data_IF_577584826640
#
_entry.id   IF_577584826640
#
_cell.length_a   1.000
_cell.length_b   1.000
_cell.length_c   1.000
_cell.angle_alpha   90.00
_cell.angle_beta   90.00
_cell.angle_gamma   90.00
#
_symmetry.space_group_name_H-M   'P 1'
#
loop_
_entity.id
_entity.type
_entity.pdbx_description
1 polymer ?
#
# COMPACT_ATOMS: atom_id res chain seq x y z
N UNK A 1 -15.04 4.90 -19.16
CA UNK A 1 -15.86 5.09 -17.93
C UNK A 1 -16.15 3.88 -17.93
N UNK A 2 -15.67 3.16 -16.54
CA UNK A 2 -16.47 1.68 -16.09
C UNK A 2 -17.18 1.15 -16.04
N UNK A 3 -18.19 0.51 -17.47
CA UNK A 3 -19.17 -0.03 -17.21
C UNK A 3 -19.52 -0.89 -15.85
N UNK A 4 -21.01 0.47 -14.60
CA UNK A 4 -21.17 -0.07 -13.70
C UNK A 4 -22.15 -1.68 -13.97
N UNK A 5 -22.55 -1.89 -14.53
CA UNK A 5 -23.16 -3.41 -14.65
C UNK A 5 -22.19 -4.33 -14.93
N UNK A 6 -21.26 -4.07 -15.40
CA UNK A 6 -19.95 -5.08 -15.67
C UNK A 6 -19.70 -5.44 -14.05
N UNK A 7 -19.22 -4.47 -13.02
CA UNK A 7 -18.79 -4.16 -11.53
C UNK A 7 -19.52 -4.65 -10.56
N UNK A 8 -21.66 -4.33 -10.85
CA UNK A 8 -22.45 -4.94 -10.04
C UNK A 8 -22.20 -6.15 -10.50
N UNK A 9 -22.26 -6.97 -11.72
CA UNK A 9 -22.35 -8.72 -12.12
C UNK A 9 -20.97 -8.96 -11.21
N UNK A 10 -19.56 -8.32 -11.34
CA UNK A 10 -18.73 -9.42 -10.91
C UNK A 10 -18.71 -9.00 -8.95
N UNK A 11 -19.60 -8.52 -8.67
CA UNK A 11 -19.33 -7.97 -7.09
C UNK A 11 -20.40 -9.08 -6.87
N UNK A 12 -21.94 -9.23 -7.77
CA UNK A 12 -22.63 -10.40 -6.94
C UNK A 12 -22.35 -11.75 -7.60
N UNK A 13 -21.20 -12.01 -8.37
CA UNK A 13 -20.81 -13.04 -9.44
C UNK A 13 -19.84 -13.99 -8.24
N UNK A 14 -20.43 -15.17 -7.78
CA UNK A 14 -19.63 -15.54 -6.58
C UNK A 14 -19.88 -15.45 -4.99
N UNK A 15 -19.85 -16.10 -4.27
CA UNK A 15 -20.39 -16.15 -2.72
C UNK A 15 -19.76 -15.11 -1.56
N UNK A 16 -18.75 -15.34 -2.29
CA UNK A 16 -17.88 -13.93 -2.03
C UNK A 16 -17.57 -12.42 -2.34
N UNK A 17 -18.01 -12.67 -3.84
CA UNK A 17 -17.71 -11.06 -4.48
C UNK A 17 -16.41 -10.87 -4.95
N UNK A 18 -16.30 -10.21 -6.02
CA UNK A 18 -15.03 -9.61 -6.34
C UNK A 18 -14.98 -8.16 -6.39
N UNK A 19 -14.20 -7.73 -5.38
CA UNK A 19 -13.99 -5.95 -5.20
C UNK A 19 -12.79 -5.38 -5.56
N UNK A 20 -12.43 -6.01 -6.34
CA UNK A 20 -10.71 -5.53 -7.07
C UNK A 20 -11.46 -3.89 -8.12
N UNK A 21 -12.55 -4.48 -8.44
CA UNK A 21 -12.93 -3.23 -9.55
C UNK A 21 -13.53 -1.99 -8.64
N UNK A 22 -13.34 -1.99 -7.46
CA UNK A 22 -13.69 -0.98 -6.65
C UNK A 22 -13.17 0.10 -6.66
N UNK A 23 -11.56 -0.10 -6.69
CA UNK A 23 -10.54 0.45 -6.88
C UNK A 23 -11.17 1.93 -8.17
N UNK A 24 -11.82 1.40 -9.20
CA UNK A 24 -12.49 2.16 -10.75
C UNK A 24 -13.42 3.41 -10.00
N UNK A 25 -14.43 3.22 -8.36
CA UNK A 25 -15.26 3.67 -8.06
C UNK A 25 -15.08 4.49 -7.05
N UNK A 26 -13.68 4.59 -6.24
CA UNK A 26 -13.43 5.01 -5.34
C UNK A 26 -12.25 5.89 -5.55
N UNK A 27 -11.67 6.93 -5.04
CA UNK A 27 -10.40 7.40 -4.87
C UNK A 27 -10.00 6.92 -3.77
N UNK A 28 -8.28 6.24 -4.24
CA UNK A 28 -7.37 5.69 -3.35
C UNK A 28 -7.98 6.25 -2.21
N UNK A 29 -7.42 7.80 -1.84
CA UNK A 29 -7.35 8.05 -0.56
C UNK A 29 -8.78 8.02 0.25
N UNK A 30 -9.80 7.68 -0.41
CA UNK A 30 -11.17 7.44 0.49
C UNK A 30 -11.20 6.00 0.84
N UNK A 31 -10.34 5.47 0.08
CA UNK A 31 -10.11 3.59 0.52
C UNK A 31 -9.55 3.30 1.42
N UNK A 32 -8.30 4.31 1.81
CA UNK A 32 -7.30 4.20 2.72
C UNK A 32 -7.73 4.75 3.87
N UNK A 33 -8.36 6.27 3.65
CA UNK A 33 -8.58 6.62 5.02
C UNK A 33 -9.92 6.57 5.83
N UNK A 34 -11.18 6.43 4.62
CA UNK A 34 -12.22 6.12 5.43
C UNK A 34 -12.85 5.17 6.34
N UNK A 35 -14.04 5.50 7.23
CA UNK A 35 -14.57 4.20 7.93
C UNK A 35 -14.86 3.12 6.95
N UNK A 36 -14.41 1.83 6.92
CA UNK A 36 -15.05 0.69 5.97
C UNK A 36 -16.43 1.01 6.10
N UNK A 37 -17.19 1.13 7.10
CA UNK A 37 -18.88 1.06 6.89
C UNK A 37 -19.19 2.81 6.14
N UNK A 38 -18.79 3.38 5.84
CA UNK A 38 -19.11 4.61 4.99
C UNK A 38 -18.78 4.26 3.61
N UNK A 39 -17.65 3.39 3.32
CA UNK A 39 -17.49 2.72 2.14
C UNK A 39 -18.25 2.25 1.51
N UNK A 40 -18.39 1.36 2.36
CA UNK A 40 -19.81 0.19 2.08
C UNK A 40 -21.28 1.15 1.74
N UNK A 41 -21.13 1.93 2.60
CA UNK A 41 -23.25 2.60 2.30
C UNK A 41 -23.07 3.27 0.69
N UNK A 42 -21.93 3.93 0.55
CA UNK A 42 -21.39 4.51 -0.41
C UNK A 42 -21.65 3.43 -1.77
N UNK A 43 -20.52 2.42 -1.88
CA UNK A 43 -20.81 1.34 -2.92
C UNK A 43 -22.35 0.81 -3.26
N UNK A 44 -23.10 0.67 -2.18
CA UNK A 44 -24.36 0.33 -2.47
C UNK A 44 -25.18 1.54 -2.74
N UNK A 45 -25.07 2.62 -2.33
CA UNK A 45 -25.90 3.65 -2.97
C UNK A 45 -25.72 4.12 -4.50
N UNK A 46 -24.03 3.56 -5.29
CA UNK A 46 -23.58 4.12 -6.07
C UNK A 46 -24.00 2.67 -7.12
N UNK A 47 -24.05 1.30 -6.66
CA UNK A 47 -24.22 0.51 -7.79
C UNK A 47 -25.69 -0.02 -7.20
N UNK A 48 -26.70 0.81 -6.66
CA UNK A 48 -28.04 0.16 -6.68
C UNK A 48 -27.96 -1.30 -6.17
N UNK A 49 -27.72 -1.08 -5.16
CA UNK A 49 -27.88 -2.87 -4.41
C UNK A 49 -28.46 -2.86 -2.82
N UNK A 50 -28.95 -4.42 -2.60
CA UNK A 50 -29.40 -3.85 -1.36
C UNK A 50 -28.09 -4.40 -0.18
N UNK A 51 -28.16 -4.07 0.86
CA UNK A 51 -27.49 -4.90 1.63
C UNK A 51 -27.15 -5.94 2.03
N UNK A 52 -28.24 -6.78 1.77
CA UNK A 52 -27.86 -7.90 1.91
C UNK A 52 -27.23 -8.84 0.77
N UNK A 53 -27.65 -8.35 -0.52
CA UNK A 53 -26.46 -9.01 -1.81
C UNK A 53 -25.63 -9.29 -1.69
N UNK A 54 -24.69 -8.46 -1.01
CA UNK A 54 -23.32 -8.58 -0.90
C UNK A 54 -22.78 -8.67 0.44
N UNK A 55 -22.17 -10.09 0.72
CA UNK A 55 -21.26 -10.52 1.84
C UNK A 55 -20.51 -9.18 2.46
N UNK A 56 -21.00 -8.56 3.46
CA UNK A 56 -20.23 -7.58 4.33
C UNK A 56 -19.04 -7.97 4.94
N UNK A 57 -18.64 -9.38 5.08
CA UNK A 57 -18.01 -10.32 6.03
C UNK A 57 -16.72 -9.96 4.66
N UNK A 58 -16.86 -10.56 3.68
CA UNK A 58 -16.09 -10.49 2.22
C UNK A 58 -15.35 -9.24 1.70
N UNK A 59 -16.54 -7.93 2.33
CA UNK A 59 -16.01 -6.95 1.77
C UNK A 59 -15.20 -6.33 2.92
N UNK A 60 -15.43 -6.42 3.94
CA UNK A 60 -14.20 -5.99 4.94
C UNK A 60 -12.87 -6.42 5.18
N UNK A 61 -12.52 -8.11 4.59
CA UNK A 61 -11.77 -8.64 4.41
C UNK A 61 -10.72 -8.10 3.11
N UNK A 62 -11.26 -7.80 2.19
CA UNK A 62 -10.81 -7.15 1.24
C UNK A 62 -10.65 -5.82 1.08
N UNK A 63 -11.51 -4.80 2.10
CA UNK A 63 -10.51 -3.76 2.23
C UNK A 63 -9.61 -3.58 3.23
N UNK A 64 -9.61 -4.37 4.04
CA UNK A 64 -8.32 -4.64 4.86
C UNK A 64 -6.87 -4.99 4.71
N UNK A 65 -7.34 -6.23 3.33
CA UNK A 65 -6.27 -7.00 2.33
C UNK A 65 -5.25 -5.38 1.44
N UNK A 66 -6.26 -4.59 0.80
CA UNK A 66 -6.29 -3.79 0.37
C UNK A 66 -5.36 -2.54 1.11
N UNK A 67 -5.94 -1.67 2.18
CA UNK A 67 -4.82 -1.16 3.18
C UNK A 67 -3.26 -2.00 3.22
N UNK A 68 -3.51 -3.04 4.03
CA UNK A 68 -2.09 -3.72 3.95
C UNK A 68 -1.24 -3.58 3.18
N UNK A 69 -1.80 -3.84 1.63
CA UNK A 69 -0.93 -4.06 0.31
C UNK A 69 -0.05 -2.42 0.05
N UNK A 70 -1.09 -1.72 0.40
CA UNK A 70 -0.68 0.04 -0.16
C UNK A 70 0.58 0.63 0.91
N UNK A 71 0.10 0.05 2.33
CA UNK A 71 1.48 0.44 3.82
C UNK A 71 2.56 -0.89 3.15
N UNK A 72 2.67 -1.60 2.62
CA UNK A 72 4.01 -2.03 1.90
C UNK A 72 4.38 -1.62 0.85
N UNK A 73 3.61 -1.50 0.25
CA UNK A 73 4.05 -0.78 -0.81
C UNK A 73 4.71 0.94 -0.45
N UNK A 74 4.34 1.30 -0.23
CA UNK A 74 4.71 2.96 0.42
C UNK A 74 5.85 2.44 1.19
N UNK A 75 6.40 1.53 2.08
CA UNK A 75 7.40 1.20 2.80
C UNK A 75 8.12 0.82 1.73
N UNK A 76 8.26 0.32 0.67
CA UNK A 76 8.91 -0.53 -0.53
C UNK A 76 9.65 0.75 -0.77
N UNK A 77 8.84 1.67 -1.65
CA UNK A 77 9.07 2.88 -2.44
C UNK A 77 9.93 4.32 -1.00
N UNK A 78 9.84 3.79 0.21
CA UNK A 78 10.64 4.92 1.18
C UNK A 78 11.91 3.94 1.55
N UNK A 79 11.58 2.64 1.68
CA UNK A 79 13.09 2.49 1.29
C UNK A 79 13.94 2.14 0.07
N UNK A 80 12.96 2.32 -1.10
CA UNK A 80 14.17 2.11 -2.35
C UNK A 80 14.84 3.74 -2.35
N UNK A 81 14.15 5.06 -2.13
CA UNK A 81 14.45 5.98 -1.86
C UNK A 81 15.71 6.19 -1.15
N UNK A 82 16.02 5.45 0.04
CA UNK A 82 16.55 5.59 1.11
C UNK A 82 17.73 4.84 0.39
N UNK A 83 17.76 3.78 -0.16
CA UNK A 83 18.97 2.56 -0.73
C UNK A 83 19.40 3.95 -1.77
N UNK A 84 18.39 4.80 -2.37
CA UNK A 84 18.88 5.33 -3.86
C UNK A 84 19.39 6.74 -3.17
N UNK A 85 19.18 7.45 -2.49
CA UNK A 85 19.81 8.44 -1.53
C UNK A 85 21.28 7.96 -0.82
N UNK A 86 21.79 6.78 -0.23
CA UNK A 86 22.74 6.43 -0.15
C UNK A 86 23.66 5.88 -0.99
N UNK A 87 23.38 5.73 -1.87
CA UNK A 87 24.34 5.39 -3.35
C UNK A 87 24.84 6.48 -4.04
N UNK A 88 24.08 8.03 -3.94
CA UNK A 88 24.67 9.03 -3.86
C UNK A 88 25.64 9.66 -3.01
N UNK A 89 26.76 8.74 -2.87
CA UNK A 89 27.72 9.58 -2.34
C UNK A 89 28.65 9.45 -3.69
N UNK A 90 29.07 10.99 -3.97
CA UNK A 90 29.93 11.51 -5.20
C UNK A 90 31.17 10.74 -4.69
N UNK A 91 32.12 9.69 -5.25
CA UNK A 91 32.96 8.73 -4.59
C UNK A 91 34.48 9.90 -4.64
N UNK A 92 33.94 11.46 -5.48
CA UNK A 92 35.08 12.34 -5.27
C UNK A 92 34.64 13.14 -3.95
N UNK A 93 33.64 12.99 -3.05
CA UNK A 93 33.24 13.05 -1.84
C UNK A 93 34.16 12.52 -0.57
N UNK A 94 34.45 11.19 -0.36
CA UNK A 94 34.58 10.45 0.52
C UNK A 94 36.61 10.68 0.32
N UNK A 95 36.95 11.28 -0.63
CA UNK A 95 38.48 11.34 -0.37
C UNK A 95 39.21 13.25 0.03
N UNK A 96 37.82 14.04 0.95
CA UNK A 96 38.19 15.06 1.29
C UNK A 96 38.02 15.12 2.85
N UNK A 97 37.90 14.05 3.46
CA UNK A 97 37.71 14.24 4.74
C UNK A 97 38.77 12.77 5.24
N UNK A 98 39.32 12.33 4.45
CA UNK A 98 40.04 11.05 5.37
C UNK A 98 41.81 11.53 5.51
N UNK A 99 42.32 13.26 5.78
CA UNK A 99 43.48 13.50 6.04
C UNK A 99 43.45 14.06 7.54
N UNK A 100 42.67 13.61 8.18
CA UNK A 100 42.59 13.83 9.76
C UNK A 100 41.80 13.21 10.57
N UNK A 101 42.43 12.23 11.71
CA UNK A 101 41.94 11.29 12.79
C UNK A 101 41.97 9.66 11.99
N UNK A 102 43.00 8.93 11.64
CA UNK A 102 43.19 7.35 12.07
C UNK A 102 43.59 6.89 13.04
N UNK A 103 42.87 7.47 14.13
CA UNK A 103 43.61 6.51 15.25
C UNK A 103 43.58 5.03 15.30
N UNK A 104 44.40 4.28 14.74
CA UNK A 104 44.08 2.76 14.70
C UNK A 104 44.30 2.38 15.98
N UNK A 105 42.75 1.81 16.55
CA UNK A 105 42.49 0.74 17.90
C UNK A 105 43.47 -0.32 17.44
N UNK A 106 44.32 -0.78 17.96
CA UNK A 106 45.06 -2.35 17.73
C UNK A 106 44.38 -3.21 18.79
N UNK A 107 43.51 -4.23 17.90
CA UNK A 107 42.50 -5.02 18.94
C UNK A 107 44.05 -6.13 19.45
N UNK A 108 44.34 -6.57 20.12
CA UNK A 108 45.33 -7.51 20.65
C UNK A 108 44.33 -8.49 21.09
N UNK A 109 44.87 -9.74 20.44
CA UNK A 109 43.95 -10.99 20.45
C UNK A 109 44.90 -11.96 21.57
N UNK A 110 45.08 -12.06 22.92
CA UNK A 110 45.65 -12.55 23.28
C UNK A 110 45.23 -14.00 23.13
N UNK A 111 46.18 -15.07 22.84
CA UNK A 111 46.54 -16.29 22.36
C UNK A 111 45.95 -17.51 23.35
#
# INVERSE_FOLDING_TARGET
>A
MANLETIKHQLLHCRYGKFDELEMLFRESELLQLKPRIIWERMIAILELESGDINRVSFYSWLNRYRRRKVKTKELEEKEHSWKAFQITDPAAINLANEEDVNFISVNYKK
#
